data_IF_885252992658
#
_entry.id   IF_885252992658
#
_cell.length_a   1.000
_cell.length_b   1.000
_cell.length_c   1.000
_cell.angle_alpha   90.00
_cell.angle_beta   90.00
_cell.angle_gamma   90.00
#
_symmetry.space_group_name_H-M   'P 1'
#
loop_
_entity.id
_entity.type
_entity.pdbx_description
1 polymer ?
#
# COMPACT_ATOMS: atom_id res chain seq x y z
N UNK A 1 16.38 18.39 -30.75
CA UNK A 1 15.50 17.40 -30.67
C UNK A 1 15.85 16.22 -30.73
N UNK A 2 16.61 16.06 -29.45
CA UNK A 2 17.65 14.90 -29.98
C UNK A 2 17.66 14.33 -28.43
N UNK A 3 16.70 13.21 -28.37
CA UNK A 3 17.10 12.23 -27.29
C UNK A 3 17.64 11.10 -27.64
N UNK A 4 18.74 10.89 -26.38
CA UNK A 4 19.59 9.50 -26.08
C UNK A 4 18.99 8.49 -25.51
N UNK A 5 19.02 7.38 -26.06
CA UNK A 5 18.76 6.17 -24.95
C UNK A 5 19.21 6.41 -23.47
N UNK A 6 18.82 6.46 -22.45
CA UNK A 6 18.95 5.93 -21.24
C UNK A 6 18.56 4.97 -20.47
N UNK A 7 20.21 3.91 -20.72
CA UNK A 7 19.57 2.90 -19.87
C UNK A 7 19.94 3.04 -18.21
N UNK A 8 19.10 3.51 -17.49
CA UNK A 8 19.06 3.69 -15.90
C UNK A 8 18.79 2.04 -15.05
N UNK A 9 19.98 1.49 -14.23
CA UNK A 9 19.95 0.47 -13.34
C UNK A 9 19.82 1.07 -11.81
N UNK A 10 18.64 0.80 -11.24
CA UNK A 10 18.28 0.65 -10.50
C UNK A 10 19.45 -0.45 -9.28
N UNK A 11 20.15 0.23 -8.58
CA UNK A 11 20.64 -0.46 -7.27
C UNK A 11 20.12 -1.24 -6.76
N UNK A 12 19.71 -3.00 -6.11
CA UNK A 12 19.05 -2.97 -5.52
C UNK A 12 18.87 -2.63 -4.00
N UNK A 13 17.55 -2.17 -3.82
CA UNK A 13 17.46 -1.36 -2.62
C UNK A 13 17.11 -0.15 -2.42
N UNK A 14 17.09 0.62 -3.96
CA UNK A 14 17.28 2.27 -4.05
C UNK A 14 15.94 1.89 -4.37
N UNK A 15 14.61 1.07 -4.36
CA UNK A 15 13.48 1.75 -4.17
C UNK A 15 12.62 2.23 -3.15
N UNK A 16 13.42 2.19 -1.88
CA UNK A 16 13.97 2.80 -0.97
C UNK A 16 13.94 4.35 -0.61
N UNK A 17 15.35 4.16 -1.70
CA UNK A 17 16.35 4.85 -2.42
C UNK A 17 16.41 6.99 -1.45
N UNK A 18 15.00 6.87 -1.11
CA UNK A 18 15.13 8.43 0.04
C UNK A 18 16.27 7.79 1.15
N UNK A 19 15.66 6.84 1.66
CA UNK A 19 16.22 6.56 3.33
C UNK A 19 17.67 5.68 3.16
N UNK A 20 18.32 6.01 2.49
CA UNK A 20 19.76 6.02 2.27
C UNK A 20 20.38 6.32 3.76
N UNK A 21 21.35 5.53 4.22
CA UNK A 21 21.55 6.20 5.44
C UNK A 21 20.76 6.67 6.82
N UNK A 22 19.61 6.30 6.89
CA UNK A 22 18.56 6.34 7.43
C UNK A 22 18.95 4.88 8.74
N UNK A 23 18.46 5.09 9.96
CA UNK A 23 18.44 4.95 11.05
C UNK A 23 17.05 3.98 11.08
N UNK A 24 17.08 2.59 11.00
CA UNK A 24 15.88 2.04 10.29
C UNK A 24 15.28 1.04 11.54
N UNK A 25 14.05 1.24 11.97
CA UNK A 25 13.76 0.74 13.06
C UNK A 25 12.09 -0.44 12.61
N UNK A 26 12.24 -1.70 12.59
CA UNK A 26 10.94 -2.01 12.26
C UNK A 26 9.96 -1.99 13.30
N UNK A 27 8.89 -1.54 13.39
CA UNK A 27 7.60 -1.58 14.63
C UNK A 27 6.41 -2.32 13.78
N UNK A 28 5.94 -3.44 14.89
CA UNK A 28 4.66 -4.30 14.94
C UNK A 28 3.41 -3.35 14.66
N UNK A 29 2.70 -3.49 13.76
CA UNK A 29 1.30 -2.99 13.67
C UNK A 29 0.23 -4.13 13.62
N UNK A 30 -0.77 -3.55 13.95
CA UNK A 30 -2.12 -4.19 13.56
C UNK A 30 -2.49 -4.61 12.41
N UNK A 31 -2.86 -5.69 11.85
CA UNK A 31 -3.07 -6.03 10.55
C UNK A 31 -4.04 -5.40 9.84
N UNK A 32 -4.70 -4.62 10.70
CA UNK A 32 -6.17 -3.35 10.05
C UNK A 32 -4.89 -2.51 9.67
N UNK A 33 -3.87 -1.96 10.08
CA UNK A 33 -3.49 -0.72 9.64
C UNK A 33 -3.14 -0.94 8.22
N UNK A 34 -3.05 -1.60 7.84
CA UNK A 34 -1.95 -2.19 6.26
C UNK A 34 -3.59 -3.05 5.20
N UNK A 35 -4.31 -3.45 4.28
CA UNK A 35 -5.00 -4.19 3.62
C UNK A 35 -4.90 -3.80 2.18
N UNK A 36 -3.13 -4.69 1.87
CA UNK A 36 -3.37 -3.83 0.27
C UNK A 36 -4.17 -5.04 -0.66
N UNK A 37 -4.61 -4.36 -1.71
CA UNK A 37 -5.36 -4.98 -2.55
C UNK A 37 -4.13 -5.42 -4.09
N UNK A 38 -4.52 -6.54 -4.43
CA UNK A 38 -2.85 -7.24 -4.93
C UNK A 38 -3.36 -7.60 -6.36
N UNK A 39 -4.59 -8.34 -6.25
CA UNK A 39 -5.34 -9.02 -6.99
C UNK A 39 -6.83 -8.58 -7.39
N UNK A 40 -7.87 -8.86 -7.89
CA UNK A 40 -8.93 -8.14 -8.06
C UNK A 40 -10.01 -9.35 -7.02
N UNK A 41 -9.82 -10.62 -6.59
CA UNK A 41 -10.20 -11.08 -5.30
C UNK A 41 -9.93 -10.38 -4.10
N UNK A 42 -9.13 -9.62 -3.94
CA UNK A 42 -8.89 -9.30 -2.46
C UNK A 42 -9.68 -7.98 -2.36
N UNK A 43 -10.39 -7.64 -3.52
CA UNK A 43 -11.42 -6.56 -3.07
C UNK A 43 -12.58 -7.00 -2.06
N UNK A 44 -12.91 -8.16 -2.71
CA UNK A 44 -14.00 -9.58 -2.20
C UNK A 44 -13.55 -9.64 -0.44
N UNK A 45 -12.90 -9.34 0.26
CA UNK A 45 -12.40 -9.07 1.71
C UNK A 45 -13.21 -7.79 2.32
N UNK A 46 -13.84 -8.48 3.46
CA UNK A 46 -14.27 -7.41 4.00
C UNK A 46 -14.33 -6.33 4.27
N UNK A 47 -12.68 -5.97 4.61
CA UNK A 47 -12.08 -4.42 4.70
C UNK A 47 -12.61 -3.97 3.16
N UNK A 48 -12.76 -4.24 2.42
CA UNK A 48 -13.27 -3.77 1.17
C UNK A 48 -14.45 -3.91 0.70
N UNK A 49 -15.43 -4.56 1.48
CA UNK A 49 -16.73 -4.41 0.93
C UNK A 49 -17.17 -2.78 1.34
N UNK A 50 -18.67 -2.49 0.50
CA UNK A 50 -19.58 -1.69 1.51
C UNK A 50 -20.09 -1.91 2.55
N UNK A 51 -20.26 -1.23 3.77
CA UNK A 51 -20.90 -1.38 4.95
C UNK A 51 -22.63 -1.38 4.17
N UNK A 52 -23.14 -2.97 4.77
CA UNK A 52 -24.39 -3.08 4.18
C UNK A 52 -25.24 -1.55 4.88
N UNK A 53 -26.38 -1.12 3.88
CA UNK A 53 -27.36 -0.33 4.79
C UNK A 53 -27.95 -0.27 6.33
N UNK A 54 -28.12 -2.12 6.67
CA UNK A 54 -28.31 -2.25 7.84
C UNK A 54 -27.36 -1.73 8.83
N UNK A 55 -25.76 -2.23 8.42
CA UNK A 55 -25.05 -1.75 9.66
C UNK A 55 -24.78 -0.60 9.67
N UNK A 56 -25.36 0.44 8.52
CA UNK A 56 -24.85 1.90 8.81
C UNK A 56 -25.99 2.68 9.23
N UNK A 57 -27.38 1.80 9.00
CA UNK A 57 -28.02 2.66 9.96
C UNK A 57 -28.29 2.01 11.81
N UNK A 58 -27.51 1.55 11.73
CA UNK A 58 -27.33 0.73 13.32
C UNK A 58 -26.52 1.81 14.21
N UNK A 59 -25.28 1.94 13.01
CA UNK A 59 -24.00 3.00 13.76
C UNK A 59 -24.52 4.53 13.60
N UNK A 60 -25.31 4.76 13.03
CA UNK A 60 -25.99 6.20 12.66
C UNK A 60 -26.91 6.62 13.93
N UNK A 61 -27.34 5.48 14.83
CA UNK A 61 -27.60 6.00 16.11
C UNK A 61 -26.99 5.92 17.57
#
# INVERSE_FOLDING_TARGET
>A
KDGRELKALELPGLWNGGMAYWNSVFVEVPDSTFNPVKTVLDLLRPAHQPIDEETHQSLSR
#
